data_IF_081459562456
#
_entry.id   IF_081459562456
#
_cell.length_a   1.000
_cell.length_b   1.000
_cell.length_c   1.000
_cell.angle_alpha   90.00
_cell.angle_beta   90.00
_cell.angle_gamma   90.00
#
_symmetry.space_group_name_H-M   'P 1'
#
loop_
_entity.id
_entity.type
_entity.pdbx_description
1 polymer ?
#
# COMPACT_ATOMS: atom_id res chain seq x y z
N UNK A 1 14.40 16.20 32.71
CA UNK A 1 14.04 17.63 32.20
C UNK A 1 15.24 17.17 31.11
N UNK A 2 14.66 16.59 29.48
CA UNK A 2 15.78 16.47 28.36
C UNK A 2 14.69 16.68 27.59
N UNK A 3 13.72 17.30 27.04
CA UNK A 3 12.88 17.39 25.48
C UNK A 3 12.93 18.56 24.67
N UNK A 4 13.79 19.00 24.51
CA UNK A 4 13.91 20.39 24.08
C UNK A 4 15.19 20.11 23.35
N UNK A 5 15.42 19.51 22.17
CA UNK A 5 16.71 19.75 21.41
C UNK A 5 16.41 18.70 20.19
N UNK A 6 15.41 18.02 19.80
CA UNK A 6 15.27 17.08 18.65
C UNK A 6 14.43 18.33 17.33
N UNK A 7 14.26 19.37 17.51
CA UNK A 7 13.10 20.26 16.98
C UNK A 7 14.06 21.31 15.89
N UNK A 8 15.22 21.51 16.10
CA UNK A 8 15.74 23.13 15.25
C UNK A 8 16.62 21.86 14.05
N UNK A 9 16.98 20.82 14.61
CA UNK A 9 17.63 20.88 13.21
C UNK A 9 16.63 19.23 11.99
N UNK A 10 15.33 19.52 11.95
CA UNK A 10 14.74 18.12 11.39
C UNK A 10 14.97 19.03 9.80
N UNK A 11 15.44 18.38 9.01
CA UNK A 11 15.40 18.90 7.42
C UNK A 11 14.08 18.43 7.22
N UNK A 12 13.53 17.72 7.59
CA UNK A 12 11.78 17.81 6.64
C UNK A 12 10.86 19.04 6.53
N UNK A 13 11.24 19.79 7.91
CA UNK A 13 10.60 21.72 8.03
C UNK A 13 10.53 21.85 6.39
N UNK A 14 11.26 21.42 5.69
CA UNK A 14 11.83 21.85 3.98
C UNK A 14 10.61 21.30 3.12
N UNK A 15 10.06 20.36 3.88
CA UNK A 15 9.20 19.58 3.10
C UNK A 15 8.64 20.34 1.69
N UNK A 16 8.43 19.87 0.97
CA UNK A 16 8.06 20.30 -0.45
C UNK A 16 6.85 19.28 -1.50
N UNK A 17 5.61 19.55 -1.85
CA UNK A 17 5.42 18.83 -2.94
C UNK A 17 5.24 19.68 -4.44
N UNK A 18 5.86 18.63 -5.30
CA UNK A 18 6.07 19.23 -6.85
C UNK A 18 5.47 18.57 -7.69
N UNK A 19 5.17 19.16 -8.91
CA UNK A 19 4.91 17.99 -10.00
C UNK A 19 6.19 18.76 -11.22
N UNK A 20 6.06 18.10 -12.40
CA UNK A 20 6.80 17.98 -13.18
C UNK A 20 6.23 17.86 -14.81
N UNK A 21 5.88 18.82 -15.13
CA UNK A 21 4.53 19.04 -16.39
C UNK A 21 5.59 19.50 -17.54
N UNK A 22 5.31 18.08 -18.57
CA UNK A 22 5.61 18.71 -19.91
C UNK A 22 4.70 19.48 -20.82
N UNK A 23 4.82 20.81 -21.72
CA UNK A 23 4.21 21.61 -22.21
C UNK A 23 3.53 20.30 -23.75
N UNK A 24 4.25 19.60 -23.87
CA UNK A 24 3.59 18.97 -25.31
C UNK A 24 2.35 17.99 -25.15
N UNK A 25 2.44 16.96 -23.91
CA UNK A 25 1.84 16.40 -23.29
C UNK A 25 1.40 16.69 -22.15
N UNK A 26 -0.25 16.44 -21.91
CA UNK A 26 -1.17 16.83 -20.18
C UNK A 26 -1.08 15.64 -19.60
N UNK A 27 0.11 15.23 -19.50
CA UNK A 27 0.55 14.64 -18.13
C UNK A 27 1.55 15.43 -16.87
N UNK A 28 1.27 14.78 -15.67
CA UNK A 28 2.71 15.63 -15.33
C UNK A 28 2.82 14.08 -14.09
N UNK A 29 4.04 14.35 -13.47
CA UNK A 29 4.87 13.34 -12.72
C UNK A 29 4.58 14.33 -11.10
N UNK A 30 4.08 13.59 -9.91
CA UNK A 30 4.13 14.29 -9.14
C UNK A 30 5.18 13.45 -7.72
N UNK A 31 6.10 14.21 -7.19
CA UNK A 31 7.05 14.13 -6.21
C UNK A 31 7.27 14.82 -4.60
N UNK A 32 7.91 14.62 -3.86
CA UNK A 32 8.47 15.07 -3.09
C UNK A 32 9.99 15.36 -2.29
N UNK A 33 10.15 16.41 -2.17
CA UNK A 33 11.43 16.71 -1.55
C UNK A 33 12.24 17.55 -0.54
N UNK A 34 13.07 17.56 -0.09
CA UNK A 34 13.55 18.59 1.18
C UNK A 34 14.17 19.54 0.55
N UNK A 35 14.87 19.68 -1.20
CA UNK A 35 15.88 20.40 -1.70
C UNK A 35 14.91 21.07 -2.47
N UNK A 36 16.14 22.51 -2.65
CA UNK A 36 15.55 23.74 -3.87
C UNK A 36 14.87 22.61 -5.28
N UNK A 37 13.48 23.02 -5.92
CA UNK A 37 13.08 22.25 -6.78
C UNK A 37 14.22 22.23 -8.09
N UNK A 38 14.96 23.64 -8.41
CA UNK A 38 15.75 23.47 -9.57
C UNK A 38 16.52 21.99 -9.03
N UNK A 39 17.44 22.51 -7.78
CA UNK A 39 18.00 20.95 -7.60
C UNK A 39 17.78 19.64 -7.93
N UNK A 40 15.82 19.51 -7.58
CA UNK A 40 15.14 18.41 -7.60
C UNK A 40 15.23 18.07 -8.64
N UNK A 41 14.84 18.87 -9.87
CA UNK A 41 14.45 18.87 -11.26
C UNK A 41 16.27 18.36 -12.02
N UNK A 42 16.86 18.93 -11.49
CA UNK A 42 18.55 18.68 -12.09
C UNK A 42 18.96 17.46 -11.67
N UNK A 43 18.35 16.66 -10.53
CA UNK A 43 18.70 15.33 -10.23
C UNK A 43 17.83 14.06 -10.84
N UNK A 44 16.28 14.53 -11.31
CA UNK A 44 15.74 13.69 -12.28
C UNK A 44 16.40 13.74 -13.57
N UNK A 45 16.77 14.89 -13.80
CA UNK A 45 17.86 15.34 -15.74
C UNK A 45 18.87 14.13 -15.58
N UNK A 46 19.90 14.16 -14.11
CA UNK A 46 20.98 13.04 -14.15
C UNK A 46 20.63 11.56 -13.92
N UNK A 47 19.42 11.31 -13.50
CA UNK A 47 18.98 9.96 -13.07
C UNK A 47 18.35 9.34 -14.85
N UNK A 48 17.90 10.86 -15.77
CA UNK A 48 17.25 9.81 -17.02
C UNK A 48 18.07 9.79 -17.99
N UNK A 49 19.51 11.07 -18.06
CA UNK A 49 20.58 10.93 -18.45
C UNK A 49 21.28 9.74 -18.33
N UNK A 50 21.25 8.80 -17.14
CA UNK A 50 21.86 7.73 -16.58
C UNK A 50 21.14 6.42 -17.28
N UNK A 51 19.60 6.53 -17.19
CA UNK A 51 18.74 5.67 -17.60
C UNK A 51 18.93 5.51 -19.58
N UNK A 52 19.24 6.82 -20.22
CA UNK A 52 19.65 6.21 -21.62
C UNK A 52 20.71 5.83 -21.80
N UNK A 53 21.32 5.57 -21.04
CA UNK A 53 23.03 5.03 -21.07
C UNK A 53 23.28 3.77 -20.67
N UNK A 54 22.30 3.04 -20.24
CA UNK A 54 21.83 1.80 -19.36
C UNK A 54 22.39 1.57 -17.76
N UNK A 55 22.41 2.55 -17.18
CA UNK A 55 23.21 2.53 -15.66
C UNK A 55 22.19 3.21 -14.76
N UNK A 56 20.80 2.91 -15.31
CA UNK A 56 19.64 3.46 -14.23
C UNK A 56 18.54 2.99 -14.15
N UNK A 57 17.85 2.45 -13.23
CA UNK A 57 16.27 1.92 -13.71
C UNK A 57 15.32 2.70 -14.14
N UNK A 58 14.49 2.24 -14.42
CA UNK A 58 13.22 3.08 -15.71
C UNK A 58 12.40 3.79 -14.34
N UNK A 59 12.09 5.44 -14.21
CA UNK A 59 11.32 5.97 -13.47
C UNK A 59 10.88 6.46 -14.00
N UNK A 60 8.78 6.88 -13.51
CA UNK A 60 7.82 7.18 -14.11
C UNK A 60 8.01 8.50 -14.73
N UNK A 61 8.61 9.51 -13.70
CA UNK A 61 9.02 11.17 -14.13
C UNK A 61 9.84 10.91 -15.42
N UNK A 62 10.48 9.65 -15.97
CA UNK A 62 11.25 10.01 -17.12
C UNK A 62 9.78 9.83 -18.86
N UNK A 63 8.73 9.42 -18.15
CA UNK A 63 7.80 9.56 -19.32
C UNK A 63 7.29 11.06 -19.61
N UNK A 64 8.07 11.93 -18.32
CA UNK A 64 7.53 13.39 -18.55
C UNK A 64 8.75 14.36 -19.50
N UNK A 65 10.11 13.33 -19.40
CA UNK A 65 11.43 14.19 -19.34
C UNK A 65 11.86 14.44 -21.27
N UNK A 66 11.27 12.89 -21.49
CA UNK A 66 11.95 12.76 -22.77
C UNK A 66 11.54 13.58 -24.05
N UNK A 67 10.29 14.22 -23.58
CA UNK A 67 10.00 15.13 -24.92
C UNK A 67 10.90 16.39 -24.67
N UNK A 68 11.47 16.33 -23.41
CA UNK A 68 12.46 17.78 -23.99
C UNK A 68 11.98 19.08 -23.14
N UNK A 69 10.79 19.09 -23.34
CA UNK A 69 9.83 20.72 -22.84
C UNK A 69 9.23 20.56 -21.92
N UNK A 70 9.96 20.70 -20.82
CA UNK A 70 9.02 20.36 -19.43
C UNK A 70 9.99 21.27 -18.51
N UNK A 71 8.76 21.34 -17.22
CA UNK A 71 9.35 22.22 -15.86
C UNK A 71 8.61 21.62 -14.72
N UNK A 72 8.93 22.17 -14.01
CA UNK A 72 9.01 21.97 -12.05
C UNK A 72 8.21 23.26 -11.45
N UNK A 73 7.29 22.34 -11.01
CA UNK A 73 6.38 23.70 -10.16
C UNK A 73 6.33 23.07 -8.97
N UNK A 74 5.92 24.18 -7.89
CA UNK A 74 5.90 23.82 -6.10
C UNK A 74 4.38 23.69 -6.36
N UNK A 75 3.45 22.57 -5.97
CA UNK A 75 2.16 22.34 -5.64
C UNK A 75 1.94 22.97 -4.04
N UNK A 76 2.98 22.38 -3.31
CA UNK A 76 2.83 22.95 -1.50
C UNK A 76 3.94 22.81 -0.61
N UNK A 77 4.17 23.80 -0.02
CA UNK A 77 4.72 23.66 1.13
C UNK A 77 4.26 22.13 1.93
N UNK A 78 4.89 21.09 2.69
CA UNK A 78 4.88 20.38 3.19
C UNK A 78 5.69 19.69 4.09
N UNK A 79 5.65 21.13 5.59
CA UNK A 79 6.66 20.80 6.60
C UNK A 79 6.47 19.61 7.55
N UNK A 80 7.13 18.56 7.74
CA UNK A 80 6.87 17.57 8.59
C UNK A 80 7.62 17.43 9.19
N UNK A 81 8.01 16.30 10.04
CA UNK A 81 8.54 15.75 11.34
C UNK A 81 9.53 14.40 10.42
N UNK A 82 9.05 13.67 9.57
CA UNK A 82 9.71 12.78 9.14
C UNK A 82 9.38 12.74 7.35
N UNK A 83 10.14 11.90 6.72
CA UNK A 83 10.02 11.31 5.64
C UNK A 83 8.85 10.45 5.09
N UNK A 84 7.90 9.25 6.56
CA UNK A 84 6.77 9.07 6.32
C UNK A 84 6.09 10.16 5.97
N UNK A 85 5.91 10.63 6.64
CA UNK A 85 5.05 11.57 6.14
C UNK A 85 5.00 12.72 5.38
N UNK A 86 5.94 13.00 4.81
CA UNK A 86 6.42 13.51 3.65
C UNK A 86 5.66 12.66 2.35
N UNK A 87 5.89 11.41 2.73
CA UNK A 87 5.43 10.42 1.63
C UNK A 87 3.96 10.45 1.68
N UNK A 88 3.87 10.37 3.14
CA UNK A 88 2.27 10.13 3.24
C UNK A 88 1.52 11.37 2.01
N UNK A 89 1.90 12.61 2.59
CA UNK A 89 1.40 14.15 1.67
C UNK A 89 1.91 13.63 0.25
N UNK A 90 2.47 13.37 0.03
CA UNK A 90 3.12 12.99 -1.66
C UNK A 90 1.41 11.94 -2.30
N UNK A 91 1.43 11.02 -1.47
CA UNK A 91 0.63 9.86 -1.61
C UNK A 91 -0.60 10.42 -1.64
N UNK A 92 -1.38 11.26 -0.92
CA UNK A 92 -2.48 11.94 -1.27
C UNK A 92 -2.88 12.58 -2.56
N UNK A 93 -1.98 13.65 -2.87
CA UNK A 93 -1.46 14.31 -4.03
C UNK A 93 -1.60 13.10 -5.39
N UNK A 94 -0.64 12.02 -5.41
CA UNK A 94 -1.01 11.24 -6.13
C UNK A 94 -2.63 10.45 -6.30
N UNK A 95 -3.24 10.27 -5.38
CA UNK A 95 -4.52 10.09 -5.83
C UNK A 95 -5.30 11.02 -6.26
N UNK A 96 -5.17 12.25 -6.00
CA UNK A 96 -6.03 13.24 -6.59
C UNK A 96 -5.95 13.88 -7.65
N UNK A 97 -4.90 13.66 -8.13
CA UNK A 97 -4.84 14.45 -9.36
C UNK A 97 -4.42 13.33 -10.21
N UNK A 98 -4.66 13.43 -11.33
CA UNK A 98 -4.27 12.81 -12.95
C UNK A 98 -2.91 12.82 -13.28
N UNK A 99 -2.16 11.39 -12.91
CA UNK A 99 -0.45 11.94 -13.21
C UNK A 99 0.09 10.44 -13.49
N UNK A 100 1.27 10.19 -13.88
CA UNK A 100 2.26 9.38 -14.52
C UNK A 100 2.94 8.52 -13.45
N UNK A 101 2.14 8.38 -12.37
CA UNK A 101 2.93 7.51 -10.84
C UNK A 101 2.26 6.76 -10.93
N UNK A 102 3.18 5.34 -10.58
CA UNK A 102 2.96 4.78 -10.91
C UNK A 102 2.33 3.42 -9.64
N UNK A 103 3.63 4.05 -8.23
CA UNK A 103 3.84 3.89 -7.10
C UNK A 103 2.81 5.20 -5.99
N UNK A 104 2.36 4.82 -5.30
CA UNK A 104 1.43 5.48 -4.04
C UNK A 104 2.61 5.37 -3.24
N UNK A 105 3.09 6.59 -2.60
CA UNK A 105 4.01 6.36 -1.24
C UNK A 105 2.88 5.63 0.18
N UNK A 106 3.49 5.35 0.77
CA UNK A 106 2.29 4.94 2.53
C UNK A 106 1.24 4.17 2.12
N UNK A 107 1.05 3.36 0.62
CA UNK A 107 -0.20 2.74 0.41
C UNK A 107 0.35 1.91 1.10
N UNK A 108 -1.28 0.88 1.66
CA UNK A 108 -1.25 -0.12 2.65
C UNK A 108 -1.50 -1.26 1.62
N UNK A 109 -1.16 -2.34 1.84
CA UNK A 109 -1.74 -3.81 0.88
C UNK A 109 -3.04 -3.60 1.14
N UNK A 110 -3.73 -3.34 2.09
CA UNK A 110 -5.75 -3.55 1.85
C UNK A 110 -5.91 -2.18 1.08
N UNK A 111 -5.20 -0.95 0.85
CA UNK A 111 -5.57 0.16 -0.28
C UNK A 111 -5.47 -0.54 -1.68
N UNK A 112 -4.11 -1.26 -1.57
CA UNK A 112 -3.49 -1.85 -2.59
C UNK A 112 -4.32 -2.99 -3.35
N UNK A 113 -4.85 -3.84 -2.61
CA UNK A 113 -6.23 -5.06 -2.64
C UNK A 113 -6.94 -4.41 -3.34
N UNK A 114 -7.72 -3.66 -2.56
CA UNK A 114 -9.25 -2.50 -3.22
C UNK A 114 -9.04 -2.09 -4.22
N UNK A 115 -7.72 -1.25 -5.14
CA UNK A 115 -7.73 -0.71 -6.08
C UNK A 115 -7.58 -1.51 -7.26
N UNK A 116 -7.47 -2.61 -6.81
CA UNK A 116 -7.15 -3.56 -8.03
C UNK A 116 -7.77 -5.39 -7.73
N UNK A 117 -8.93 -5.03 -7.20
CA UNK A 117 -10.06 -5.99 -7.18
C UNK A 117 -9.83 -6.94 -7.83
N UNK A 118 -10.07 -6.59 -9.54
CA UNK A 118 -10.24 -7.09 -10.81
C UNK A 118 -9.23 -8.06 -10.94
N UNK A 119 -8.28 -6.96 -10.90
CA UNK A 119 -6.79 -7.92 -11.41
C UNK A 119 -6.85 -9.07 -10.52
N UNK A 120 -6.90 -9.10 -9.32
CA UNK A 120 -7.01 -10.06 -8.08
C UNK A 120 -8.16 -10.92 -8.57
N UNK A 121 -9.10 -10.65 -8.56
CA UNK A 121 -9.94 -11.94 -9.16
C UNK A 121 -9.46 -12.10 -10.59
N UNK A 122 -9.46 -11.67 -11.45
CA UNK A 122 -8.55 -12.21 -12.53
C UNK A 122 -7.52 -13.16 -12.45
N UNK A 123 -6.87 -12.66 -11.76
CA UNK A 123 -5.66 -13.83 -11.75
C UNK A 123 -5.82 -15.25 -10.70
N UNK A 124 -7.17 -14.72 -9.53
CA UNK A 124 -7.04 -16.26 -8.97
C UNK A 124 -8.21 -17.28 -9.99
N UNK A 125 -8.84 -16.87 -10.95
CA UNK A 125 -9.74 -17.44 -11.14
C UNK A 125 -8.54 -18.33 -12.34
N UNK A 126 -8.00 -17.35 -13.23
CA UNK A 126 -7.11 -17.88 -14.50
C UNK A 126 -6.07 -18.88 -13.72
N UNK A 127 -5.93 -19.03 -12.51
CA UNK A 127 -5.08 -19.93 -11.33
C UNK A 127 -5.33 -20.51 -10.20
N UNK A 128 -6.85 -20.80 -10.61
CA UNK A 128 -7.61 -21.21 -9.64
C UNK A 128 -6.86 -23.01 -9.40
N UNK A 129 -6.79 -23.75 -10.67
CA UNK A 129 -6.02 -25.29 -10.16
C UNK A 129 -4.62 -25.25 -9.63
N UNK A 130 -3.86 -24.36 -10.05
CA UNK A 130 -2.64 -24.43 -9.55
C UNK A 130 -2.31 -23.80 -8.53
N UNK A 131 -3.34 -23.07 -7.74
CA UNK A 131 -3.71 -22.77 -6.46
C UNK A 131 -4.06 -24.22 -5.88
N UNK A 132 -4.98 -24.61 -5.78
CA UNK A 132 -5.67 -25.47 -5.51
C UNK A 132 -4.66 -27.10 -5.34
N UNK A 133 -3.60 -27.22 -6.52
CA UNK A 133 -2.64 -28.17 -6.26
C UNK A 133 -1.51 -27.89 -5.35
N UNK A 134 -1.17 -26.85 -5.69
CA UNK A 134 -0.19 -25.94 -4.49
C UNK A 134 -0.46 -26.32 -3.12
N UNK A 135 -1.80 -25.94 -2.70
CA UNK A 135 -2.69 -26.17 -1.40
C UNK A 135 -2.41 -27.53 -0.95
N UNK A 136 -2.89 -28.30 -2.12
CA UNK A 136 -3.23 -29.90 -1.52
C UNK A 136 -1.82 -30.52 -1.27
N UNK A 137 -0.71 -30.34 -2.44
CA UNK A 137 0.53 -30.59 -2.19
C UNK A 137 0.88 -30.26 -0.73
N UNK A 138 0.90 -29.16 -0.31
CA UNK A 138 1.03 -27.96 1.31
C UNK A 138 0.61 -29.45 2.18
N UNK A 139 -0.79 -29.62 2.38
CA UNK A 139 -1.11 -30.53 3.34
C UNK A 139 -0.87 -31.66 3.00
N UNK A 140 -0.28 -31.86 2.13
CA UNK A 140 0.24 -33.97 2.00
C UNK A 140 1.44 -33.95 2.73
N UNK A 141 2.37 -32.74 2.43
CA UNK A 141 3.48 -32.51 2.74
C UNK A 141 4.14 -32.33 3.97
N UNK A 142 3.09 -31.39 4.95
CA UNK A 142 2.80 -31.46 6.30
C UNK A 142 1.64 -31.90 7.20
N UNK A 143 0.98 -33.00 6.79
CA UNK A 143 -0.17 -33.83 7.43
C UNK A 143 0.51 -33.53 9.16
N UNK A 144 1.85 -33.86 9.55
CA UNK A 144 2.25 -34.28 10.99
C UNK A 144 2.05 -33.08 11.52
N UNK A 145 2.54 -32.13 10.95
CA UNK A 145 2.41 -30.65 11.57
C UNK A 145 1.01 -30.08 11.46
N UNK A 146 0.28 -30.41 10.70
CA UNK A 146 -1.28 -30.04 11.12
C UNK A 146 -1.84 -31.04 12.06
N UNK A 147 -1.08 -32.61 12.48
CA UNK A 147 -1.74 -33.08 13.48
C UNK A 147 -1.73 -32.75 15.04
N UNK A 148 -0.28 -32.47 14.93
CA UNK A 148 0.04 -32.14 16.24
C UNK A 148 0.00 -30.61 16.86
N UNK A 149 -0.43 -29.81 15.63
CA UNK A 149 -0.79 -28.48 15.70
C UNK A 149 -2.51 -28.52 16.32
N UNK A 150 -3.31 -29.23 15.44
CA UNK A 150 -5.09 -29.64 16.21
C UNK A 150 -4.24 -30.14 16.93
N UNK A 151 -3.61 -31.00 17.94
CA UNK A 151 -3.41 -31.99 18.91
C UNK A 151 -3.44 -30.83 20.44
N UNK A 152 -2.34 -29.93 19.81
CA UNK A 152 -1.95 -28.97 21.25
C UNK A 152 -2.59 -27.62 21.33
N UNK A 153 -3.57 -27.50 20.42
CA UNK A 153 -4.91 -26.43 20.32
C UNK A 153 -6.25 -26.74 20.26
N UNK A 154 -6.34 -28.19 21.11
CA UNK A 154 -7.47 -29.13 20.77
C UNK A 154 -8.45 -28.80 22.04
N UNK A 155 -7.95 -27.67 22.86
CA UNK A 155 -9.22 -27.08 24.06
C UNK A 155 -9.29 -26.16 23.69
N UNK A 156 -8.16 -24.77 22.74
CA UNK A 156 -8.65 -23.51 22.81
C UNK A 156 -9.42 -23.62 21.17
N UNK A 157 -9.32 -24.38 20.31
CA UNK A 157 -9.99 -24.63 18.83
C UNK A 157 -11.97 -25.08 19.50
N UNK A 158 -11.67 -26.10 20.89
CA UNK A 158 -13.40 -26.53 20.79
C UNK A 158 -13.94 -25.41 22.04
N UNK A 159 -13.02 -24.60 22.37
CA UNK A 159 -13.84 -23.54 23.62
C UNK A 159 -14.90 -22.88 22.94
N UNK A 160 -16.12 -23.21 23.54
CA UNK A 160 -17.24 -22.80 23.50
C UNK A 160 -17.71 -21.13 24.00
N UNK A 161 -17.14 -20.40 22.89
CA UNK A 161 -17.80 -18.36 23.73
C UNK A 161 -19.37 -18.42 23.45
N UNK A 162 -20.08 -17.72 24.39
CA UNK A 162 -21.45 -17.55 24.09
C UNK A 162 -21.59 -15.80 23.40
N UNK A 163 -22.85 -16.11 23.00
CA UNK A 163 -23.54 -15.12 22.31
C UNK A 163 -24.29 -14.18 22.61
N UNK A 164 -24.37 -13.21 23.01
CA UNK A 164 -25.74 -12.31 23.35
C UNK A 164 -27.02 -13.05 23.00
N UNK A 165 -27.30 -13.41 21.09
CA UNK A 165 -28.09 -13.96 21.31
C UNK A 165 -28.76 -15.49 22.06
N UNK A 166 -27.77 -15.89 22.70
CA UNK A 166 -28.16 -16.98 24.28
C UNK A 166 -27.82 -18.36 23.26
N UNK A 167 -26.92 -18.27 21.94
CA UNK A 167 -26.05 -19.31 21.38
C UNK A 167 -24.83 -19.27 22.06
N UNK A 168 -24.10 -20.12 21.66
CA UNK A 168 -22.50 -20.49 21.57
C UNK A 168 -21.97 -20.90 20.15
N UNK A 169 -20.51 -20.71 20.10
CA UNK A 169 -20.15 -21.39 18.91
C UNK A 169 -18.69 -21.09 19.48
N UNK A 170 -17.79 -21.92 18.00
CA UNK A 170 -16.50 -21.49 18.73
C UNK A 170 -15.71 -20.75 17.92
N UNK A 171 -14.76 -20.53 17.99
CA UNK A 171 -13.95 -19.29 17.39
C UNK A 171 -14.01 -19.39 15.54
N UNK A 172 -13.88 -20.39 15.09
CA UNK A 172 -13.90 -21.04 13.70
C UNK A 172 -15.39 -20.78 13.27
N UNK A 173 -15.92 -21.19 14.18
CA UNK A 173 -17.65 -20.64 13.40
C UNK A 173 -18.46 -19.74 14.26
N UNK A 174 -17.18 -18.71 14.46
CA UNK A 174 -18.24 -17.78 14.59
C UNK A 174 -18.77 -16.68 13.41
N UNK A 175 -18.46 -16.79 12.26
CA UNK A 175 -18.89 -16.62 10.74
C UNK A 175 -20.14 -17.33 10.69
N UNK A 176 -20.32 -18.57 10.97
CA UNK A 176 -21.22 -19.28 10.28
C UNK A 176 -22.36 -18.91 11.77
N UNK A 177 -22.26 -19.32 13.05
CA UNK A 177 -23.02 -18.64 13.82
C UNK A 177 -23.88 -17.39 13.22
N UNK A 178 -23.07 -16.14 13.33
CA UNK A 178 -23.70 -14.90 13.09
C UNK A 178 -24.63 -15.15 12.29
N UNK A 179 -24.69 -15.83 11.29
CA UNK A 179 -25.34 -16.14 9.73
C UNK A 179 -26.71 -17.28 10.46
N UNK A 180 -26.97 -17.88 11.47
CA UNK A 180 -27.65 -18.32 11.89
C UNK A 180 -29.47 -17.93 12.52
N UNK A 181 -30.43 -18.40 11.73
CA UNK A 181 -31.57 -17.70 12.24
C UNK A 181 -31.73 -17.27 13.39
N UNK A 182 -31.41 -17.74 14.48
CA UNK A 182 -31.85 -17.26 15.97
C UNK A 182 -30.83 -16.26 15.98
N UNK A 183 -29.51 -15.93 15.33
CA UNK A 183 -28.61 -14.69 15.67
C UNK A 183 -28.86 -13.62 14.79
N UNK A 184 -29.46 -13.67 13.89
CA UNK A 184 -30.39 -12.88 13.01
C UNK A 184 -31.77 -12.22 13.43
N UNK A 185 -32.53 -13.57 14.05
CA UNK A 185 -33.28 -12.80 14.93
C UNK A 185 -33.25 -11.83 16.04
N UNK A 186 -32.05 -11.74 16.71
CA UNK A 186 -31.63 -10.96 17.72
C UNK A 186 -31.24 -10.01 17.34
N UNK A 187 -30.77 -9.57 16.26
CA UNK A 187 -29.97 -8.33 15.39
C UNK A 187 -30.75 -7.67 15.08
N UNK A 188 -32.55 -8.33 14.87
CA UNK A 188 -33.99 -7.64 14.05
C UNK A 188 -34.49 -6.91 15.81
N UNK A 189 -34.39 -6.91 16.42
CA UNK A 189 -34.96 -6.47 18.12
C UNK A 189 -34.18 -5.00 18.41
#
# INVERSE_FOLDING_TARGET
MNIINNDLNNKYKNGKIYKIVCNIIDKIYIGSTIKPLKIRLSGHKSHYNLYLNNKYNYVTSFDILKDGNYFIELICNAACTSKKELNAIEGVYIRELECVNRLIPCRTQQEYYKDNVDYFKKYYKDNEDKIKNTKKEYYKNNVDYFKQYYKDNSAKLKQKINCDCGGKYTFENKVRHCKTNKHQKYLSI
#
